data_IF_205043225761
#
_entry.id   IF_205043225761
#
_cell.length_a   1.000
_cell.length_b   1.000
_cell.length_c   1.000
_cell.angle_alpha   90.00
_cell.angle_beta   90.00
_cell.angle_gamma   90.00
#
_symmetry.space_group_name_H-M   'P 1'
#
loop_
_entity.id
_entity.type
_entity.pdbx_description
1 polymer ?
#
# COMPACT_ATOMS: atom_id res chain seq x y z
N UNK A 1 56.58 -21.99 21.71
CA UNK A 1 55.34 -21.29 21.44
C UNK A 1 54.34 -22.42 21.14
N UNK A 2 53.46 -22.98 21.34
CA UNK A 2 52.71 -24.64 21.46
C UNK A 2 51.56 -24.55 20.25
N UNK A 3 51.30 -25.22 19.65
CA UNK A 3 50.75 -25.10 18.17
C UNK A 3 49.43 -24.89 18.29
N UNK A 4 48.41 -25.12 19.77
CA UNK A 4 47.44 -24.43 20.32
C UNK A 4 46.91 -23.34 20.35
N UNK A 5 47.73 -22.20 19.83
CA UNK A 5 47.32 -20.57 20.13
C UNK A 5 47.02 -20.55 18.12
N UNK A 6 47.60 -21.36 17.56
CA UNK A 6 46.87 -21.08 16.33
C UNK A 6 45.81 -20.78 16.09
N UNK A 7 44.74 -22.09 16.32
CA UNK A 7 43.29 -22.16 16.50
C UNK A 7 42.18 -21.37 16.18
N UNK A 8 42.86 -20.07 17.74
CA UNK A 8 41.85 -19.32 18.47
C UNK A 8 41.36 -17.96 17.00
N UNK A 9 42.41 -18.08 15.99
CA UNK A 9 42.30 -16.70 15.30
C UNK A 9 42.12 -16.83 14.15
N UNK A 10 41.18 -17.87 13.88
CA UNK A 10 40.53 -18.04 12.50
C UNK A 10 38.89 -17.87 12.95
N UNK A 11 38.22 -17.90 13.91
CA UNK A 11 37.13 -18.39 14.01
C UNK A 11 36.56 -16.78 14.19
N UNK A 12 37.26 -15.76 14.42
CA UNK A 12 36.63 -14.35 15.08
C UNK A 12 36.05 -13.48 13.53
N UNK A 13 36.86 -14.20 12.12
CA UNK A 13 36.89 -12.77 10.96
C UNK A 13 35.31 -13.71 10.33
N UNK A 14 33.99 -14.02 11.13
CA UNK A 14 32.93 -13.93 10.05
C UNK A 14 32.02 -13.46 10.59
N UNK A 15 32.06 -12.19 11.46
CA UNK A 15 31.00 -11.31 12.01
C UNK A 15 31.69 -10.02 11.82
N UNK A 16 30.82 -9.54 10.82
CA UNK A 16 30.62 -8.12 10.60
C UNK A 16 30.28 -7.52 9.10
N UNK A 17 29.52 -8.37 8.51
CA UNK A 17 28.90 -7.44 7.40
C UNK A 17 27.17 -8.13 7.43
N UNK A 18 26.86 -8.07 8.73
CA UNK A 18 25.22 -7.06 8.26
C UNK A 18 24.83 -6.16 7.41
N UNK A 19 24.97 -6.05 6.45
CA UNK A 19 24.70 -5.43 5.24
C UNK A 19 22.88 -4.94 5.75
N UNK A 20 22.12 -3.98 6.03
CA UNK A 20 20.95 -3.86 6.43
C UNK A 20 21.07 -4.25 4.63
N UNK A 21 20.01 -4.80 3.84
CA UNK A 21 19.59 -5.47 2.78
C UNK A 21 18.20 -5.05 3.20
N UNK A 22 18.49 -3.41 2.71
CA UNK A 22 16.82 -2.48 2.87
C UNK A 22 16.52 -3.44 1.19
N UNK A 23 15.60 -4.26 0.87
CA UNK A 23 14.43 -4.20 0.21
C UNK A 23 14.20 -3.01 -0.74
N UNK A 24 14.39 -2.45 -1.52
CA UNK A 24 13.52 -0.94 -2.18
C UNK A 24 12.08 -0.95 -1.83
N UNK A 25 11.61 -0.04 -1.08
CA UNK A 25 10.29 -0.55 -0.93
C UNK A 25 9.23 -0.62 -2.16
N UNK A 26 9.66 0.62 -3.46
CA UNK A 26 9.44 -0.35 -4.64
C UNK A 26 9.04 -1.81 -5.17
N UNK A 27 10.25 -2.40 -4.25
CA UNK A 27 9.97 -3.80 -4.86
C UNK A 27 8.95 -4.91 -3.25
N UNK A 28 8.44 -3.99 -2.52
CA UNK A 28 7.41 -4.52 -1.66
C UNK A 28 6.11 -4.27 -1.81
N UNK A 29 5.26 -5.55 -1.57
CA UNK A 29 3.90 -5.85 -1.46
C UNK A 29 3.15 -4.41 -0.25
N UNK A 30 2.72 -3.54 -0.92
CA UNK A 30 1.67 -2.42 -0.44
C UNK A 30 0.76 -3.04 0.72
N UNK A 31 1.49 -2.54 2.34
CA UNK A 31 0.59 -2.61 3.68
C UNK A 31 -0.39 -2.75 3.55
N UNK A 32 -1.81 -2.86 4.35
CA UNK A 32 -2.99 -2.56 4.18
C UNK A 32 -3.34 -0.96 4.92
N UNK A 33 -1.95 -0.81 5.05
CA UNK A 33 -2.04 0.96 5.79
C UNK A 33 -2.52 2.16 4.92
N UNK A 34 -1.64 1.38 3.76
CA UNK A 34 -1.03 2.48 2.58
C UNK A 34 -2.46 2.80 1.81
N UNK A 35 -3.64 2.21 1.70
CA UNK A 35 -4.67 2.33 0.88
C UNK A 35 -6.13 1.97 1.67
N UNK A 36 -6.69 2.39 1.27
CA UNK A 36 -8.43 2.17 1.22
C UNK A 36 -9.13 1.35 0.41
N UNK A 37 -9.99 1.04 0.90
CA UNK A 37 -11.19 -0.22 0.04
C UNK A 37 -12.70 0.77 0.04
N UNK A 38 -12.91 0.98 -1.62
CA UNK A 38 -14.16 2.14 -1.26
C UNK A 38 -14.43 1.21 -3.25
N UNK A 39 -15.89 0.72 -3.01
CA UNK A 39 -16.81 0.53 -4.56
C UNK A 39 -16.49 -0.77 -5.04
N UNK A 40 -15.81 -1.51 -4.18
CA UNK A 40 -15.00 -2.75 -4.43
C UNK A 40 -13.48 -2.78 -4.78
N UNK A 41 -13.31 -1.92 -4.55
CA UNK A 41 -11.61 -1.38 -5.32
C UNK A 41 -10.85 -1.65 -3.92
N UNK A 42 -9.69 -1.33 -3.84
CA UNK A 42 -8.74 -0.74 -3.41
C UNK A 42 -7.85 -0.03 -4.03
N UNK A 43 -8.11 1.50 -3.38
CA UNK A 43 -7.17 2.65 -3.78
C UNK A 43 -6.11 3.04 -3.08
N UNK A 44 -5.02 3.13 -3.33
CA UNK A 44 -3.62 3.66 -3.40
C UNK A 44 -3.21 5.31 -4.45
N UNK A 45 -3.06 6.08 -3.12
CA UNK A 45 -2.64 7.25 -3.18
C UNK A 45 -0.89 7.13 -3.73
N UNK A 46 -0.88 7.10 -5.33
CA UNK A 46 0.08 6.33 -5.64
C UNK A 46 1.52 7.39 -5.68
N UNK A 47 1.52 8.20 -6.38
CA UNK A 47 2.14 9.51 -6.96
C UNK A 47 1.96 10.61 -6.96
N UNK A 48 2.88 12.04 -6.41
CA UNK A 48 2.64 13.11 -6.66
C UNK A 48 2.89 14.08 -7.87
N UNK A 49 2.44 12.98 -8.98
CA UNK A 49 2.57 13.69 -10.13
C UNK A 49 1.59 12.66 -11.17
N UNK A 50 1.13 12.93 -12.03
CA UNK A 50 0.81 12.04 -13.25
C UNK A 50 1.88 11.23 -13.31
N UNK A 51 0.96 9.99 -13.66
CA UNK A 51 1.69 8.16 -13.68
C UNK A 51 2.34 8.58 -14.92
N UNK A 52 2.77 9.10 -16.05
CA UNK A 52 3.77 9.57 -16.90
C UNK A 52 4.82 10.37 -16.79
N UNK A 53 5.07 10.88 -15.51
CA UNK A 53 6.03 11.34 -14.99
C UNK A 53 7.14 10.37 -14.45
N UNK A 54 6.93 8.89 -14.48
CA UNK A 54 7.15 8.04 -14.19
C UNK A 54 7.06 7.49 -12.95
N UNK A 55 5.69 6.97 -12.83
CA UNK A 55 4.99 6.26 -12.07
C UNK A 55 5.59 5.03 -12.35
N UNK A 56 6.04 3.80 -10.92
CA UNK A 56 6.74 2.58 -11.62
C UNK A 56 5.39 2.08 -10.37
N UNK A 57 5.30 1.29 -11.52
CA UNK A 57 4.12 -0.18 -11.50
C UNK A 57 4.89 -1.60 -12.01
N UNK A 58 6.55 -1.99 -12.16
CA UNK A 58 6.73 -2.94 -12.66
C UNK A 58 7.14 -4.51 -11.56
N UNK A 59 6.53 -3.86 -9.68
CA UNK A 59 6.43 -4.60 -9.14
C UNK A 59 4.73 -4.74 -8.77
N UNK A 60 4.47 -3.91 -8.82
CA UNK A 60 3.03 -3.53 -7.95
C UNK A 60 2.19 -4.55 -8.81
N UNK A 61 2.21 -4.62 -10.28
CA UNK A 61 0.96 -4.82 -11.26
C UNK A 61 0.85 -6.20 -11.02
N UNK A 62 2.03 -7.38 -10.19
CA UNK A 62 2.08 -8.55 -10.06
C UNK A 62 0.83 -8.68 -9.04
N UNK A 63 0.72 -7.73 -8.40
CA UNK A 63 -0.36 -7.62 -7.05
C UNK A 63 -1.44 -7.37 -7.43
N UNK A 64 -2.06 -7.16 -9.30
CA UNK A 64 -2.86 -6.38 -9.74
C UNK A 64 -3.29 -4.86 -9.26
N UNK A 65 -2.46 -4.23 -8.62
CA UNK A 65 -2.38 -2.56 -8.90
C UNK A 65 -2.39 -2.21 -10.51
N UNK A 66 -3.07 -1.15 -10.83
CA UNK A 66 -2.89 -0.97 -12.17
C UNK A 66 -3.58 0.78 -12.24
N UNK A 67 -3.13 1.85 -13.05
CA UNK A 67 -4.31 2.97 -13.55
C UNK A 67 -5.49 2.81 -13.37
N UNK A 68 -6.24 3.44 -12.65
CA UNK A 68 -7.66 3.44 -12.76
C UNK A 68 -8.23 3.90 -14.23
N UNK A 69 -9.24 3.14 -14.66
CA UNK A 69 -9.87 3.46 -16.07
C UNK A 69 -10.57 4.60 -15.30
N UNK A 70 -11.01 5.52 -16.74
CA UNK A 70 -11.73 6.66 -16.22
C UNK A 70 -13.14 6.18 -15.74
N UNK A 71 -13.67 5.23 -15.86
CA UNK A 71 -15.20 4.62 -15.44
C UNK A 71 -14.87 4.47 -13.79
N UNK A 72 -13.88 4.04 -13.17
CA UNK A 72 -13.49 3.75 -11.93
C UNK A 72 -13.15 5.25 -11.30
N UNK A 73 -11.97 5.57 -12.21
CA UNK A 73 -11.84 7.13 -11.37
C UNK A 73 -12.88 8.17 -11.33
N UNK A 74 -14.03 7.97 -11.78
CA UNK A 74 -15.56 8.77 -11.47
C UNK A 74 -16.19 8.20 -10.45
N UNK A 75 -15.58 7.01 -9.90
CA UNK A 75 -15.92 6.48 -8.36
C UNK A 75 -15.07 6.19 -7.37
N UNK A 76 -13.60 7.25 -7.87
CA UNK A 76 -12.86 7.85 -7.30
C UNK A 76 -13.17 8.37 -5.83
N UNK A 77 -12.23 8.10 -4.56
CA UNK A 77 -12.24 8.76 -3.17
C UNK A 77 -11.95 9.75 -3.09
N UNK A 78 -12.50 10.90 -2.31
CA UNK A 78 -11.69 12.15 -1.72
C UNK A 78 -10.67 11.75 -1.00
N UNK A 79 -9.74 12.59 -0.61
CA UNK A 79 -8.58 13.00 0.00
C UNK A 79 -8.65 12.67 1.38
N UNK A 80 -10.05 13.35 1.74
CA UNK A 80 -10.28 12.99 3.24
C UNK A 80 -10.35 11.22 3.50
N UNK A 81 -11.34 10.39 2.51
CA UNK A 81 -11.20 9.22 2.69
C UNK A 81 -10.27 8.35 2.98
N UNK A 82 -8.83 8.96 2.03
CA UNK A 82 -7.65 8.44 2.62
C UNK A 82 -7.06 8.54 4.14
N UNK A 83 -7.89 9.61 5.82
CA UNK A 83 -8.11 9.32 6.75
C UNK A 83 -8.39 8.54 7.55
N UNK A 84 -7.70 7.42 8.28
CA UNK A 84 -8.07 6.82 9.13
C UNK A 84 -7.54 6.73 10.07
N UNK A 85 -7.76 6.19 11.26
CA UNK A 85 -7.22 5.61 12.13
C UNK A 85 -6.08 4.14 11.86
N UNK A 86 -5.00 4.73 12.13
CA UNK A 86 -3.67 3.53 11.89
C UNK A 86 -3.14 3.75 10.61
N UNK A 87 -3.51 4.50 9.81
CA UNK A 87 -3.37 4.97 8.48
C UNK A 87 -1.74 5.40 8.70
N UNK A 88 -0.94 4.85 7.58
CA UNK A 88 0.55 5.05 7.94
C UNK A 88 1.16 6.27 7.95
N UNK A 89 0.90 7.31 7.48
CA UNK A 89 1.10 8.87 7.75
C UNK A 89 0.54 9.61 9.06
N UNK A 90 1.26 9.16 9.91
CA UNK A 90 0.70 10.73 11.00
C UNK A 90 0.45 11.86 10.73
N UNK A 91 -0.77 12.53 11.50
CA UNK A 91 -0.60 13.56 11.07
C UNK A 91 0.77 14.81 11.31
N UNK A 92 0.95 15.82 10.48
CA UNK A 92 2.34 16.32 10.32
C UNK A 92 3.74 15.26 10.38
N UNK A 93 3.22 14.43 10.06
CA UNK A 93 4.67 13.60 10.61
C UNK A 93 5.31 12.99 9.36
N UNK A 94 6.03 11.87 9.62
CA UNK A 94 6.55 10.65 8.36
C UNK A 94 6.29 9.49 8.88
N UNK A 95 5.39 8.44 8.24
CA UNK A 95 5.97 6.96 8.26
C UNK A 95 7.48 6.72 8.18
N UNK A 96 7.42 6.15 10.03
CA UNK A 96 8.77 5.42 9.84
C UNK A 96 9.23 4.12 9.25
N UNK A 97 8.83 3.42 8.87
CA UNK A 97 8.36 2.28 7.45
C UNK A 97 9.16 2.75 6.33
N UNK A 98 8.02 3.72 5.77
CA UNK A 98 8.17 3.90 4.25
C UNK A 98 9.19 5.43 3.73
N UNK A 99 8.92 6.00 4.95
CA UNK A 99 9.63 7.43 4.66
C UNK A 99 8.24 8.53 3.84
N UNK A 100 7.11 7.80 3.81
CA UNK A 100 6.07 8.68 3.74
C UNK A 100 5.45 9.68 3.99
N UNK A 101 5.10 10.82 3.54
CA UNK A 101 4.91 12.24 4.37
C UNK A 101 3.88 12.84 3.14
N UNK A 102 2.62 13.62 4.24
CA UNK A 102 2.01 14.59 3.46
C UNK A 102 2.95 16.13 2.84
N UNK A 103 2.62 16.29 1.80
CA UNK A 103 3.21 17.52 1.55
C UNK A 103 2.02 19.04 1.70
N UNK A 104 2.24 20.00 0.93
CA UNK A 104 1.18 21.02 0.60
C UNK A 104 -0.34 20.70 1.15
N UNK A 105 -0.23 20.70 2.31
CA UNK A 105 -1.17 20.42 3.25
C UNK A 105 -1.95 21.74 3.40
N UNK A 106 -3.25 21.15 3.96
CA UNK A 106 -4.06 22.90 4.47
C UNK A 106 -4.80 22.10 5.68
N UNK A 107 -6.37 23.01 6.28
CA UNK A 107 -6.76 22.66 7.28
C UNK A 107 -7.44 21.43 7.26
N UNK A 108 -8.13 20.91 6.12
CA UNK A 108 -8.89 19.70 6.05
C UNK A 108 -7.78 18.53 6.11
N UNK A 109 -6.56 17.76 6.15
CA UNK A 109 -5.68 17.40 7.13
C UNK A 109 -5.61 17.33 8.54
N UNK A 110 -6.73 16.92 9.15
CA UNK A 110 -6.77 16.74 10.65
C UNK A 110 -6.47 15.39 11.40
N UNK A 111 -5.85 14.71 10.80
CA UNK A 111 -5.47 12.90 10.98
C UNK A 111 -4.72 12.22 10.48
N UNK A 112 -4.46 11.38 10.63
CA UNK A 112 -3.34 10.25 10.10
C UNK A 112 -3.96 9.68 8.61
N UNK A 113 -3.37 9.69 7.79
CA UNK A 113 -3.54 9.90 6.48
C UNK A 113 -2.77 8.61 5.67
N UNK A 114 -3.24 7.97 4.40
CA UNK A 114 -2.60 6.70 3.76
C UNK A 114 -1.97 7.62 2.64
N UNK A 115 -0.57 7.60 2.51
CA UNK A 115 0.35 8.03 1.27
C UNK A 115 0.90 6.40 0.90
N UNK A 116 0.84 6.08 -0.25
CA UNK A 116 2.14 4.88 -1.07
C UNK A 116 3.05 5.55 -2.03
N UNK A 117 3.82 6.39 -2.00
CA UNK A 117 4.19 7.05 -2.69
C UNK A 117 5.75 6.16 -2.72
N UNK A 118 6.34 5.88 -2.08
CA UNK A 118 7.50 5.04 -1.73
C UNK A 118 7.63 3.51 -2.05
N UNK A 119 5.95 3.15 -2.68
CA UNK A 119 5.67 1.62 -3.22
C UNK A 119 5.78 1.42 -4.87
N UNK A 120 5.73 3.15 -5.19
CA UNK A 120 5.65 3.58 -6.63
C UNK A 120 6.50 4.59 -6.80
N UNK A 121 7.68 4.90 -6.49
CA UNK A 121 8.58 5.45 -6.89
C UNK A 121 9.85 5.24 -5.64
N UNK A 122 10.99 5.60 -6.52
CA UNK A 122 12.59 6.04 -5.82
C UNK A 122 12.90 7.18 -5.96
N UNK A 123 12.08 8.28 -6.33
CA UNK A 123 12.16 9.62 -6.39
C UNK A 123 11.46 10.60 -5.25
N UNK A 124 10.67 10.00 -4.92
CA UNK A 124 9.32 10.27 -4.06
C UNK A 124 8.72 9.92 -3.29
N UNK A 125 8.42 10.67 -2.03
CA UNK A 125 8.28 10.08 -0.78
C UNK A 125 6.60 10.82 -0.45
N UNK A 126 6.33 11.62 -0.80
CA UNK A 126 5.19 12.50 -0.50
C UNK A 126 3.91 12.07 -1.41
N UNK A 127 2.39 12.40 -0.80
CA UNK A 127 1.60 12.92 -1.87
C UNK A 127 1.24 14.63 -1.39
N UNK A 128 0.93 15.11 -2.65
CA UNK A 128 0.41 16.44 -2.24
C UNK A 128 -1.22 16.53 -1.58
N UNK A 129 -1.53 16.74 -0.74
CA UNK A 129 -3.03 16.60 0.31
C UNK A 129 -3.80 17.33 -0.70
N UNK A 130 -3.25 19.34 -0.68
CA UNK A 130 -4.15 19.81 -2.00
C UNK A 130 -4.78 19.09 -3.47
N UNK A 131 -3.43 18.58 -4.05
CA UNK A 131 -3.82 18.16 -5.29
C UNK A 131 -5.13 16.75 -5.01
N UNK A 132 -5.39 16.28 -4.09
CA UNK A 132 -6.77 15.32 -4.34
C UNK A 132 -8.27 15.75 -4.06
N UNK A 133 -8.76 14.54 -4.67
CA UNK A 133 -10.35 14.95 -4.64
C UNK A 133 -10.80 15.37 -3.43
N UNK A 134 -11.83 17.01 -3.67
CA UNK A 134 -12.48 17.39 -2.60
C UNK A 134 -11.38 18.51 -2.12
N UNK A 135 -10.02 18.79 -2.65
CA UNK A 135 -9.02 19.59 -2.42
C UNK A 135 -9.03 20.72 -3.15
N UNK A 136 -8.60 21.91 -2.84
CA UNK A 136 -8.46 23.05 -3.56
C UNK A 136 -7.90 22.73 -5.22
N UNK A 137 -7.06 21.97 -5.29
CA UNK A 137 -5.87 21.68 -6.84
C UNK A 137 -6.57 20.64 -7.55
N UNK A 138 -7.76 19.75 -6.72
CA UNK A 138 -8.60 18.98 -7.27
C UNK A 138 -8.83 18.95 -9.26
N UNK A 139 -8.82 18.10 -9.52
CA UNK A 139 -9.31 16.55 -9.71
C UNK A 139 -7.91 16.15 -9.64
N UNK A 140 -8.30 14.38 -9.01
CA UNK A 140 -6.98 13.53 -9.69
C UNK A 140 -6.65 13.30 -10.69
N UNK A 141 -5.31 12.98 -11.00
CA UNK A 141 -4.69 12.49 -12.44
C UNK A 141 -5.65 11.87 -13.29
N UNK A 142 -6.05 12.09 -14.52
CA UNK A 142 -6.66 11.28 -15.21
C UNK A 142 -8.24 11.90 -15.34
N UNK A 143 -8.73 12.86 -14.58
CA UNK A 143 -9.55 13.17 -14.67
C UNK A 143 -9.91 14.59 -15.48
N UNK A 144 -10.93 14.60 -16.12
CA UNK A 144 -11.33 16.44 -17.27
C UNK A 144 -11.16 17.26 -16.13
N UNK A 145 -9.75 18.28 -16.44
CA UNK A 145 -10.01 19.73 -15.03
C UNK A 145 -8.48 19.39 -14.38
N UNK A 146 -7.96 17.82 -14.55
CA UNK A 146 -6.75 17.79 -13.59
C UNK A 146 -5.82 18.52 -14.44
N UNK A 147 -4.51 19.07 -13.26
CA UNK A 147 -3.59 19.91 -12.84
C UNK A 147 -2.52 19.36 -13.92
N UNK A 148 -1.79 19.64 -14.68
CA UNK A 148 -0.46 19.12 -14.70
C UNK A 148 0.56 18.49 -13.77
N UNK A 149 0.15 18.46 -12.77
CA UNK A 149 0.49 18.43 -11.28
C UNK A 149 0.14 17.49 -10.53
N UNK A 150 -1.27 16.96 -11.25
CA UNK A 150 -2.07 16.09 -9.98
C UNK A 150 -1.73 15.03 -9.70
N UNK A 151 -1.96 14.73 -8.93
CA UNK A 151 -1.74 13.52 -8.00
C UNK A 151 -2.25 12.23 -8.54
N UNK A 152 -1.75 11.00 -8.68
CA UNK A 152 -2.20 10.11 -9.12
C UNK A 152 -2.47 8.90 -8.56
N UNK A 153 -3.81 8.47 -8.41
CA UNK A 153 -4.33 7.39 -7.88
C UNK A 153 -4.40 5.90 -8.69
N UNK A 154 -3.86 4.98 -7.84
CA UNK A 154 -4.06 3.47 -8.84
C UNK A 154 -4.56 2.55 -8.01
N UNK A 155 -5.10 1.73 -8.56
CA UNK A 155 -6.36 0.48 -8.25
C UNK A 155 -6.06 -0.82 -8.11
N UNK A 156 -6.71 -1.98 -7.68
CA UNK A 156 -7.22 -2.79 -7.87
C UNK A 156 -8.23 -3.50 -7.21
N UNK A 157 -8.45 -4.56 -7.67
CA UNK A 157 -9.96 -5.40 -6.99
C UNK A 157 -9.52 -5.76 -5.80
N UNK A 158 -10.12 -5.22 -4.39
CA UNK A 158 -10.34 -5.78 -3.31
C UNK A 158 -9.87 -6.87 -2.99
N UNK A 159 -9.47 -7.30 -2.37
CA UNK A 159 -9.09 -8.54 -1.97
C UNK A 159 -10.20 -8.96 -0.69
N UNK A 160 -11.34 -8.97 -1.14
CA UNK A 160 -12.04 -9.75 0.02
C UNK A 160 -12.53 -10.97 0.39
N UNK A 161 -11.79 -11.13 1.87
CA UNK A 161 -11.55 -12.53 2.09
C UNK A 161 -12.60 -13.22 1.82
N UNK A 162 -12.69 -14.39 0.75
CA UNK A 162 -13.64 -15.37 1.05
C UNK A 162 -14.74 -15.48 1.88
N UNK A 163 -16.38 -15.07 1.61
CA UNK A 163 -16.46 -15.49 2.96
C UNK A 163 -16.75 -16.85 3.98
N UNK A 164 -16.80 -16.55 4.94
CA UNK A 164 -16.80 -17.75 5.91
C UNK A 164 -17.65 -18.24 5.83
N UNK A 165 -18.77 -17.74 4.93
CA UNK A 165 -20.32 -18.47 4.69
C UNK A 165 -19.72 -19.75 3.51
N UNK A 166 -19.37 -19.99 2.87
CA UNK A 166 -18.43 -21.20 1.93
C UNK A 166 -17.69 -21.79 3.00
N UNK A 167 -17.03 -21.81 3.83
CA UNK A 167 -16.21 -22.53 4.95
C UNK A 167 -17.87 -23.21 5.88
N UNK A 168 -18.53 -22.23 6.51
CA UNK A 168 -19.66 -22.81 6.91
C UNK A 168 -20.83 -23.92 6.23
N UNK A 169 -21.16 -23.17 4.94
CA UNK A 169 -21.61 -24.21 3.99
C UNK A 169 -21.32 -25.78 4.19
N UNK A 170 -19.42 -25.63 3.68
CA UNK A 170 -18.90 -26.36 3.52
C UNK A 170 -19.25 -27.80 4.69
N UNK A 171 -18.73 -26.99 5.97
CA UNK A 171 -19.31 -27.93 7.53
C UNK A 171 -20.69 -28.26 7.49
N UNK A 172 -21.36 -28.04 7.19
CA UNK A 172 -22.72 -27.67 7.19
C UNK A 172 -23.08 -29.07 6.36
N UNK A 173 -22.31 -29.41 4.82
CA UNK A 173 -23.08 -30.65 4.17
C UNK A 173 -22.35 -31.47 5.10
N UNK A 174 -20.97 -31.41 5.16
CA UNK A 174 -20.63 -32.63 5.77
C UNK A 174 -20.80 -33.02 7.23
N UNK A 175 -21.38 -32.18 7.72
CA UNK A 175 -22.16 -32.57 9.46
C UNK A 175 -23.53 -33.17 8.86
N UNK A 176 -24.44 -33.14 8.00
CA UNK A 176 -25.49 -33.77 7.37
C UNK A 176 -24.88 -35.03 6.90
N UNK A 177 -24.54 -35.09 6.17
CA UNK A 177 -23.70 -36.55 5.76
C UNK A 177 -23.40 -37.47 6.49
N UNK A 178 -22.89 -37.00 7.46
CA UNK A 178 -22.00 -37.80 8.92
C UNK A 178 -23.02 -38.06 9.70
N UNK A 179 -24.13 -37.49 9.92
CA UNK A 179 -25.36 -37.73 11.04
C UNK A 179 -26.23 -38.56 10.12
N UNK A 180 -26.05 -38.51 8.89
CA UNK A 180 -26.80 -39.67 8.03
C UNK A 180 -26.60 -41.11 7.75
N UNK A 181 -25.08 -41.42 8.32
CA UNK A 181 -24.03 -42.49 8.83
C UNK A 181 -24.49 -43.33 9.78
N UNK A 182 -24.75 -42.64 10.85
CA UNK A 182 -25.20 -42.90 12.55
C UNK A 182 -26.70 -43.37 12.39
N UNK A 183 -27.85 -43.06 11.39
CA UNK A 183 -29.11 -43.38 11.29
C UNK A 183 -28.99 -44.97 11.00
N UNK A 184 -28.15 -45.52 10.51
CA UNK A 184 -27.93 -46.56 9.88
C UNK A 184 -27.54 -47.82 11.34
#
# INVERSE_FOLDING_TARGET
MNKKTKFLAALLASAAIAGNAHAALVNSALPTNTYITESGLDWAWAFPLPAAAGLDLSFQSSFGWRIPTLAELALAPDATDFMFAGANVPLHGVDPVSGAYFSATNAALTGAAACATPYFSNSYSHCDWQDGQGQPLAPWAGLQGAQGFADQLVVRNAQVPEPASIALIGLGLIGLVGSRRKAK
#
